data_IF_006950721526
#
_entry.id   IF_006950721526
#
_cell.length_a   1.000
_cell.length_b   1.000
_cell.length_c   1.000
_cell.angle_alpha   90.00
_cell.angle_beta   90.00
_cell.angle_gamma   90.00
#
_symmetry.space_group_name_H-M   'P 1'
#
loop_
_entity.id
_entity.type
_entity.pdbx_description
1 polymer ?
#
# COMPACT_ATOMS: atom_id res chain seq x y z
N UNK A 1 12.27 -6.13 12.78
CA UNK A 1 11.20 -5.92 12.94
C UNK A 1 10.39 -6.83 12.67
N UNK A 2 9.23 -7.24 13.03
CA UNK A 2 8.05 -8.36 13.37
C UNK A 2 7.18 -7.94 11.89
N UNK A 3 6.87 -7.65 11.12
CA UNK A 3 6.38 -6.67 10.06
C UNK A 3 5.40 -5.71 10.88
N UNK A 4 6.03 -4.94 11.58
CA UNK A 4 5.17 -4.08 12.58
C UNK A 4 5.65 -2.99 11.92
N UNK A 5 5.50 -1.26 11.12
CA UNK A 5 5.65 -0.62 11.38
C UNK A 5 4.52 0.84 11.39
N UNK A 6 4.99 1.79 11.42
CA UNK A 6 4.09 3.10 12.02
C UNK A 6 4.32 4.36 10.71
N UNK A 7 4.17 4.89 9.91
CA UNK A 7 4.15 5.88 9.30
C UNK A 7 3.43 6.99 9.83
N UNK A 8 4.23 8.35 10.82
CA UNK A 8 3.89 8.97 11.55
C UNK A 8 3.89 10.58 10.86
N UNK A 9 4.77 10.72 9.32
CA UNK A 9 5.03 12.02 9.35
C UNK A 9 3.64 12.95 9.10
N UNK A 10 4.05 14.20 8.23
CA UNK A 10 3.27 14.83 7.82
C UNK A 10 1.91 14.35 6.90
N UNK A 11 1.39 14.99 6.65
CA UNK A 11 0.11 14.86 5.55
C UNK A 11 1.20 15.47 3.90
N UNK A 12 0.66 14.42 2.74
CA UNK A 12 1.62 14.80 1.92
C UNK A 12 2.72 14.63 1.04
N UNK A 13 3.81 14.06 2.49
CA UNK A 13 4.91 13.63 2.79
C UNK A 13 5.28 12.16 1.73
N UNK A 14 3.89 11.46 1.13
CA UNK A 14 4.39 10.50 0.50
C UNK A 14 3.93 8.91 1.00
N UNK A 15 3.09 8.89 2.52
CA UNK A 15 3.23 7.41 3.29
C UNK A 15 2.48 6.30 2.06
N UNK A 16 1.33 7.01 1.03
CA UNK A 16 0.81 5.47 0.24
C UNK A 16 2.21 5.12 -0.77
N UNK A 17 3.24 6.13 -1.19
CA UNK A 17 4.17 5.67 -1.88
C UNK A 17 5.38 4.98 -0.89
N UNK A 18 5.52 5.30 0.22
CA UNK A 18 5.89 4.79 1.25
C UNK A 18 5.43 3.30 1.42
N UNK A 19 4.64 3.02 2.09
CA UNK A 19 4.01 1.90 2.30
C UNK A 19 3.95 1.03 0.98
N UNK A 20 3.43 1.60 -0.62
CA UNK A 20 3.92 0.88 -1.41
C UNK A 20 5.27 0.24 -1.73
N UNK A 21 6.41 0.85 -1.54
CA UNK A 21 7.62 0.69 -1.46
C UNK A 21 8.14 -0.86 -0.70
N UNK A 22 7.30 -0.54 0.36
CA UNK A 22 7.22 -1.77 1.57
C UNK A 22 6.52 -2.74 1.05
N UNK A 23 5.44 -2.86 0.46
CA UNK A 23 4.57 -3.80 -0.10
C UNK A 23 5.23 -4.35 -1.03
N UNK A 24 6.09 -4.07 -2.13
CA UNK A 24 6.40 -4.34 -3.48
C UNK A 24 7.71 -5.05 -2.69
N UNK A 25 8.67 -4.94 -1.64
CA UNK A 25 9.51 -5.59 -1.07
C UNK A 25 9.38 -6.68 -0.80
N UNK A 26 8.46 -6.85 0.09
CA UNK A 26 7.77 -8.18 1.04
C UNK A 26 7.32 -8.74 -0.34
N UNK A 27 6.12 -8.69 -1.30
CA UNK A 27 5.67 -9.28 -1.93
C UNK A 27 7.16 -9.92 -2.99
N UNK A 28 8.20 -9.41 -3.40
CA UNK A 28 9.37 -9.78 -4.30
C UNK A 28 10.30 -11.10 -3.26
N UNK A 29 10.00 -10.26 -2.10
CA UNK A 29 10.95 -11.68 -1.21
C UNK A 29 9.94 -12.56 -1.14
N UNK A 30 8.99 -12.71 -1.38
CA UNK A 30 7.73 -14.02 -0.99
C UNK A 30 7.47 -13.89 0.42
N UNK A 31 7.68 -12.72 0.95
CA UNK A 31 7.21 -12.61 2.94
C UNK A 31 6.22 -12.41 3.04
N UNK A 32 4.98 -11.72 1.70
CA UNK A 32 4.03 -11.77 2.04
C UNK A 32 3.11 -12.90 0.43
N UNK A 33 2.39 -13.38 0.68
CA UNK A 33 1.49 -13.67 -0.20
C UNK A 33 0.02 -13.37 -0.77
N UNK A 34 -0.41 -12.31 0.45
CA UNK A 34 -1.97 -11.50 0.16
C UNK A 34 -1.74 -10.32 1.41
N UNK A 35 -2.16 -9.12 0.38
CA UNK A 35 -2.27 -8.07 1.21
C UNK A 35 -3.90 -7.69 1.30
N UNK A 36 -3.87 -6.93 2.24
CA UNK A 36 -5.57 -5.99 2.81
C UNK A 36 -5.13 -4.88 2.91
N UNK A 37 -5.82 -4.02 2.66
CA UNK A 37 -5.46 -2.42 2.31
C UNK A 37 -6.67 -1.78 2.89
N UNK A 38 -6.57 -1.59 4.05
CA UNK A 38 -7.55 -0.85 4.68
C UNK A 38 -7.60 0.77 4.49
N UNK A 39 -8.68 1.68 3.90
CA UNK A 39 -8.90 2.91 3.59
C UNK A 39 -10.59 3.32 3.46
N UNK A 40 -10.12 4.70 3.88
CA UNK A 40 -11.64 5.38 4.04
C UNK A 40 -11.95 5.40 2.92
N UNK A 41 -13.56 4.96 2.52
CA UNK A 41 -14.25 4.78 1.12
C UNK A 41 -14.03 6.04 -0.09
N UNK A 42 -13.53 7.39 0.46
CA UNK A 42 -13.28 8.17 -0.17
C UNK A 42 -11.75 8.19 -0.52
N UNK A 43 -10.89 7.30 -0.15
CA UNK A 43 -9.80 6.72 -0.36
C UNK A 43 -9.25 5.79 -1.45
N UNK A 44 -10.36 5.24 -1.53
CA UNK A 44 -10.04 3.63 -2.10
C UNK A 44 -9.67 3.95 -3.64
N UNK A 45 -9.95 4.37 -4.14
CA UNK A 45 -9.73 4.98 -5.71
C UNK A 45 -8.59 5.80 -5.99
N UNK A 46 -7.62 6.52 -4.87
CA UNK A 46 -7.16 7.04 -4.71
C UNK A 46 -5.82 5.56 -4.94
N UNK A 47 -6.00 4.74 -3.50
CA UNK A 47 -4.46 4.08 -3.67
C UNK A 47 -4.46 3.17 -4.76
N UNK A 48 -6.16 2.48 -5.10
CA UNK A 48 -6.02 1.72 -6.55
C UNK A 48 -4.91 2.00 -7.56
N UNK A 49 -5.34 3.28 -7.61
CA UNK A 49 -4.76 3.76 -8.76
C UNK A 49 -3.14 3.89 -8.82
N UNK A 50 -2.86 4.75 -7.51
CA UNK A 50 -1.37 4.68 -6.60
C UNK A 50 -0.52 3.39 -6.68
N UNK A 51 -1.09 2.39 -6.22
CA UNK A 51 -0.09 1.49 -6.28
C UNK A 51 -0.55 0.88 -7.71
N UNK A 52 -1.48 0.23 -8.59
CA UNK A 52 -1.18 0.10 -9.87
C UNK A 52 -0.27 1.10 -10.68
N UNK A 53 -0.26 2.17 -10.53
CA UNK A 53 0.35 3.04 -11.64
C UNK A 53 1.64 3.39 -11.37
N UNK A 54 1.91 3.07 -9.67
CA UNK A 54 3.66 3.29 -9.13
C UNK A 54 4.84 1.88 -9.15
N UNK A 55 3.54 1.19 -8.84
CA UNK A 55 4.18 -0.03 -8.42
C UNK A 55 3.54 -1.44 -9.12
N UNK A 56 2.66 -1.28 -10.27
CA UNK A 56 1.75 -1.97 -10.89
C UNK A 56 1.25 -3.57 -9.91
N UNK A 57 0.89 -3.20 -9.09
CA UNK A 57 -0.44 -3.79 -8.02
C UNK A 57 -1.65 -3.60 -8.34
N UNK A 58 -1.89 -4.66 -9.39
CA UNK A 58 -3.42 -4.47 -8.97
C UNK A 58 -4.29 -4.97 -7.99
N UNK A 59 -5.13 -4.12 -7.58
CA UNK A 59 -5.52 -4.72 -6.09
C UNK A 59 -7.68 -4.39 -6.97
N UNK A 60 -8.30 -5.35 -6.11
CA UNK A 60 -9.45 -5.83 -6.49
C UNK A 60 -9.89 -4.69 -4.85
N UNK A 61 -10.81 -3.82 -5.49
CA UNK A 61 -11.88 -3.13 -4.72
C UNK A 61 -13.37 -4.20 -3.84
N UNK A 62 -13.57 -3.92 -2.67
CA UNK A 62 -15.26 -4.51 -2.23
C UNK A 62 -15.56 -3.39 -1.34
N UNK A 63 -16.78 -3.27 -1.63
CA UNK A 63 -17.92 -2.44 -1.35
C UNK A 63 -18.36 -2.77 0.22
#
# INVERSE_FOLDING_TARGET
MRGRALLADEVGLGKTVEAGIVLSELLRRRLARRVLVLVPPGLVAQWQEELRRKFCLDFVTHD
#
